data_IF_905620795872
#
_entry.id   IF_905620795872
#
_cell.length_a   1.000
_cell.length_b   1.000
_cell.length_c   1.000
_cell.angle_alpha   90.00
_cell.angle_beta   90.00
_cell.angle_gamma   90.00
#
_symmetry.space_group_name_H-M   'P 1'
#
loop_
_entity.id
_entity.type
_entity.pdbx_description
1 polymer ?
#
# COMPACT_ATOMS: atom_id res chain seq x y z
N UNK A 1 0.33 26.11 42.23
CA UNK A 1 0.01 27.80 41.63
C UNK A 1 -1.25 27.73 40.39
N UNK A 2 -2.43 28.01 40.68
CA UNK A 2 -3.75 27.66 39.96
C UNK A 2 -4.35 28.66 39.14
N UNK A 3 -4.09 28.42 37.66
CA UNK A 3 -4.72 28.69 36.29
C UNK A 3 -6.12 28.38 36.34
N UNK A 4 -6.70 29.60 36.82
CA UNK A 4 -8.51 29.17 36.58
C UNK A 4 -8.88 30.45 35.79
N UNK A 5 -8.70 30.44 34.27
CA UNK A 5 -8.83 31.42 33.42
C UNK A 5 -10.88 30.86 33.50
N UNK A 6 -11.81 31.81 33.07
CA UNK A 6 -13.00 31.77 32.90
C UNK A 6 -13.23 30.89 31.69
N UNK A 7 -12.84 30.75 30.98
CA UNK A 7 -12.99 30.26 29.75
C UNK A 7 -12.70 28.54 29.84
N UNK A 8 -11.61 28.67 29.93
CA UNK A 8 -10.84 27.11 30.18
C UNK A 8 -11.87 25.99 31.05
N UNK A 9 -12.37 26.63 32.43
CA UNK A 9 -12.45 25.87 33.02
C UNK A 9 -14.03 25.34 33.39
N UNK A 10 -15.22 26.03 32.32
CA UNK A 10 -16.18 25.85 32.73
C UNK A 10 -17.30 25.98 34.24
N UNK A 11 -15.92 26.06 35.27
CA UNK A 11 -16.53 25.87 37.02
C UNK A 11 -17.27 27.57 37.07
N UNK A 12 -18.50 27.59 37.86
CA UNK A 12 -18.91 28.75 38.58
C UNK A 12 -18.53 29.23 39.28
N UNK A 13 -18.41 30.65 39.64
CA UNK A 13 -17.30 31.65 40.45
C UNK A 13 -17.37 30.41 42.00
N UNK A 14 -18.35 30.15 42.61
CA UNK A 14 -18.75 29.30 43.60
C UNK A 14 -17.48 28.27 44.05
N UNK A 15 -17.71 27.35 42.75
CA UNK A 15 -17.00 26.50 41.87
C UNK A 15 -15.49 26.68 42.34
N UNK A 16 -14.95 27.61 41.85
CA UNK A 16 -14.03 27.75 41.45
C UNK A 16 -13.38 28.39 43.34
N UNK A 17 -13.89 29.18 43.94
CA UNK A 17 -13.73 29.55 45.18
C UNK A 17 -13.48 28.77 46.47
N UNK A 18 -14.10 27.13 46.31
CA UNK A 18 -13.67 25.82 46.61
C UNK A 18 -12.15 25.69 46.37
N UNK A 19 -12.29 25.17 44.83
CA UNK A 19 -11.06 24.61 44.30
C UNK A 19 -9.87 25.60 45.03
N UNK A 20 -9.73 27.12 45.36
CA UNK A 20 -8.98 28.14 45.72
C UNK A 20 -8.58 27.44 46.95
N UNK A 21 -9.52 27.22 47.81
CA UNK A 21 -9.70 27.17 49.44
C UNK A 21 -8.73 25.68 49.70
N UNK A 22 -8.75 24.91 48.92
CA UNK A 22 -7.90 23.45 48.91
C UNK A 22 -6.59 23.66 48.29
N UNK A 23 -5.44 23.15 49.56
CA UNK A 23 -4.33 24.18 49.60
C UNK A 23 -3.37 23.33 48.69
N UNK A 24 -3.86 22.05 48.26
CA UNK A 24 -3.15 20.92 47.59
C UNK A 24 -3.45 21.02 46.01
N UNK A 25 -4.40 21.26 44.96
CA UNK A 25 -4.20 20.97 44.11
C UNK A 25 -3.31 21.66 42.80
N UNK A 26 -2.75 21.33 42.66
CA UNK A 26 -1.53 21.81 41.39
C UNK A 26 -2.70 21.21 40.14
N UNK A 27 -3.53 22.08 39.44
CA UNK A 27 -4.07 21.62 38.08
C UNK A 27 -4.02 22.73 37.54
N UNK A 28 -3.93 22.63 35.87
CA UNK A 28 -3.91 24.15 34.75
C UNK A 28 -4.58 23.17 33.61
N UNK A 29 -5.17 23.60 33.10
CA UNK A 29 -5.75 22.95 31.62
C UNK A 29 -4.47 23.01 30.77
N UNK A 30 -4.52 22.66 29.50
CA UNK A 30 -3.78 22.38 28.60
C UNK A 30 -3.33 23.88 28.17
N UNK A 31 -4.40 24.52 27.62
CA UNK A 31 -4.43 25.80 26.88
C UNK A 31 -3.40 26.75 28.12
N UNK A 32 -4.12 27.14 29.00
CA UNK A 32 -3.59 27.98 30.32
C UNK A 32 -1.59 27.22 30.67
N UNK A 33 -1.13 26.41 30.55
CA UNK A 33 -0.03 25.52 30.65
C UNK A 33 0.93 26.02 29.26
N UNK A 34 0.32 26.50 28.35
CA UNK A 34 1.15 26.46 26.84
C UNK A 34 1.40 28.22 27.13
N UNK A 35 0.18 28.99 27.28
CA UNK A 35 0.33 30.46 27.79
C UNK A 35 0.97 30.90 28.97
N UNK A 36 1.32 30.28 29.84
CA UNK A 36 2.46 31.08 31.12
C UNK A 36 3.58 30.81 31.21
N UNK A 37 4.14 30.95 29.82
CA UNK A 37 5.44 31.46 30.07
C UNK A 37 6.48 32.61 30.20
N UNK A 38 5.48 33.81 30.23
CA UNK A 38 5.84 35.31 30.84
C UNK A 38 4.64 35.31 32.20
N UNK A 39 5.34 35.75 33.18
CA UNK A 39 4.90 36.85 34.36
C UNK A 39 4.40 37.85 33.46
N UNK A 40 2.77 37.85 34.36
CA UNK A 40 1.84 38.91 34.09
C UNK A 40 0.87 38.92 35.56
N UNK A 41 1.57 40.22 35.97
CA UNK A 41 0.84 40.64 37.33
C UNK A 41 -0.96 40.64 36.47
N UNK A 42 -1.99 40.19 37.37
CA UNK A 42 -3.48 40.35 37.23
C UNK A 42 -3.61 41.77 38.03
N UNK A 43 -4.17 42.98 37.19
CA UNK A 43 -5.13 44.28 37.82
C UNK A 43 -6.22 43.23 38.62
N UNK A 44 -6.90 43.20 39.57
CA UNK A 44 -8.05 42.47 40.01
C UNK A 44 -9.18 44.26 39.48
N UNK A 45 -10.40 44.15 38.99
CA UNK A 45 -11.23 45.42 38.94
C UNK A 45 -11.69 44.84 40.29
N UNK A 46 -11.61 46.05 41.15
CA UNK A 46 -12.69 46.89 42.52
C UNK A 46 -14.28 46.59 41.69
N UNK A 47 -14.99 45.64 41.92
CA UNK A 47 -16.34 46.15 41.55
C UNK A 47 -16.69 46.31 42.75
N UNK A 48 -16.96 47.63 43.49
CA UNK A 48 -18.19 48.07 44.19
C UNK A 48 -19.44 47.43 44.13
N UNK A 49 -19.97 46.87 44.59
CA UNK A 49 -21.40 46.53 45.17
C UNK A 49 -21.07 46.36 46.69
N UNK A 50 -21.34 47.31 47.14
CA UNK A 50 -21.72 47.74 48.57
C UNK A 50 -23.30 47.29 48.89
N UNK A 51 -23.51 45.65 49.34
CA UNK A 51 -25.11 45.55 49.91
C UNK A 51 -24.94 44.88 51.22
N UNK A 52 -25.11 45.81 51.91
CA UNK A 52 -25.23 45.80 53.38
C UNK A 52 -25.26 44.71 53.80
N UNK A 53 -24.21 43.84 54.90
CA UNK A 53 -24.92 42.63 55.87
C UNK A 53 -24.66 43.14 57.03
N UNK A 54 -26.04 43.80 56.98
CA UNK A 54 -26.91 44.53 58.09
C UNK A 54 -28.03 43.00 58.25
N UNK A 55 -28.19 41.81 58.90
CA UNK A 55 -29.16 40.97 59.69
C UNK A 55 -28.55 39.78 60.25
N UNK A 56 -28.60 38.65 61.58
CA UNK A 56 -28.45 38.42 61.70
C UNK A 56 -29.52 37.13 61.67
N UNK A 57 -29.24 35.52 60.60
CA UNK A 57 -30.07 35.24 60.35
C UNK A 57 -30.43 34.15 61.52
N UNK A 58 -31.43 34.12 62.24
CA UNK A 58 -32.56 33.89 62.76
C UNK A 58 -32.85 32.09 61.91
N UNK A 59 -32.04 31.19 62.55
CA UNK A 59 -31.90 29.57 62.03
C UNK A 59 -33.92 29.19 62.75
N UNK A 60 -34.37 29.37 62.09
CA UNK A 60 -35.86 28.62 62.01
C UNK A 60 -35.55 27.37 61.49
N UNK A 61 -35.46 26.66 62.78
CA UNK A 61 -35.76 25.00 62.24
C UNK A 61 -37.08 24.56 61.74
N UNK A 62 -36.82 24.61 60.79
CA UNK A 62 -38.14 23.92 59.94
C UNK A 62 -37.79 22.50 59.88
N UNK A 63 -38.77 22.16 60.13
CA UNK A 63 -38.67 20.69 60.39
C UNK A 63 -39.07 19.82 59.29
N UNK A 64 -37.83 19.29 59.41
CA UNK A 64 -37.59 18.86 57.73
C UNK A 64 -38.24 17.13 58.02
N UNK A 65 -38.87 17.20 57.40
CA UNK A 65 -39.46 15.76 57.02
C UNK A 65 -39.15 15.17 56.42
N UNK A 66 -37.41 14.26 56.67
CA UNK A 66 -36.93 12.98 56.72
C UNK A 66 -37.93 11.77 55.82
N UNK A 67 -38.82 11.83 55.55
CA UNK A 67 -39.95 11.17 54.78
C UNK A 67 -39.85 11.50 53.60
N UNK A 68 -40.28 12.55 53.27
CA UNK A 68 -40.31 13.54 51.82
C UNK A 68 -39.18 13.74 51.14
N UNK A 69 -38.16 13.84 52.42
CA UNK A 69 -36.58 14.01 51.97
C UNK A 69 -35.60 12.91 51.02
N UNK A 70 -36.19 11.77 52.08
CA UNK A 70 -36.36 10.38 51.37
C UNK A 70 -36.59 9.92 50.05
N UNK A 71 -37.87 10.34 49.69
CA UNK A 71 -38.81 9.85 48.50
C UNK A 71 -38.09 10.92 47.25
N UNK A 72 -38.41 12.09 48.04
CA UNK A 72 -37.60 13.20 46.90
C UNK A 72 -36.11 12.70 46.25
N UNK A 73 -35.02 11.93 46.98
CA UNK A 73 -33.65 11.31 46.77
C UNK A 73 -33.72 10.06 46.01
N UNK A 74 -35.01 9.76 46.29
CA UNK A 74 -35.37 7.92 45.80
C UNK A 74 -35.78 8.13 44.15
N UNK A 75 -36.84 8.98 44.18
CA UNK A 75 -37.22 9.61 42.95
C UNK A 75 -35.80 10.24 42.25
N UNK A 76 -35.13 11.18 42.73
CA UNK A 76 -34.01 11.51 41.79
C UNK A 76 -32.99 10.74 41.26
N UNK A 77 -32.77 9.47 42.54
CA UNK A 77 -31.94 8.12 42.03
C UNK A 77 -32.42 7.75 41.01
N UNK A 78 -33.44 7.48 40.96
CA UNK A 78 -34.23 6.37 39.78
C UNK A 78 -34.32 7.28 38.22
N UNK A 79 -34.68 8.73 38.77
CA UNK A 79 -34.47 9.51 37.37
C UNK A 79 -32.95 9.50 36.82
N UNK A 80 -31.91 9.17 37.49
CA UNK A 80 -30.39 9.36 37.41
C UNK A 80 -29.95 8.02 36.72
N UNK A 81 -30.33 7.08 37.24
CA UNK A 81 -29.91 5.43 36.95
C UNK A 81 -31.03 5.19 35.26
N UNK A 82 -31.84 5.77 35.39
CA UNK A 82 -33.13 5.99 33.87
C UNK A 82 -32.20 6.73 33.15
N UNK A 83 -31.71 7.50 33.38
CA UNK A 83 -30.89 8.52 32.44
C UNK A 83 -29.75 7.61 31.96
N UNK A 84 -28.97 7.15 32.93
CA UNK A 84 -27.34 6.55 32.68
C UNK A 84 -27.87 5.32 31.86
N UNK A 85 -28.78 4.40 32.17
CA UNK A 85 -29.29 3.53 31.18
C UNK A 85 -29.61 3.60 29.67
N UNK A 86 -30.09 4.89 29.69
CA UNK A 86 -30.52 4.89 28.23
C UNK A 86 -29.90 5.46 27.62
N UNK A 87 -28.75 6.81 27.77
CA UNK A 87 -27.34 6.86 27.88
C UNK A 87 -26.18 5.30 27.21
N UNK A 88 -26.51 4.51 27.91
CA UNK A 88 -25.44 3.32 27.83
C UNK A 88 -26.13 3.03 26.95
N UNK A 89 -27.36 2.22 26.90
CA UNK A 89 -28.34 1.69 25.18
C UNK A 89 -27.83 2.81 24.15
N UNK A 90 -27.77 3.64 24.61
CA UNK A 90 -27.46 4.26 22.76
C UNK A 90 -25.75 4.31 22.62
N UNK A 91 -25.44 4.67 23.42
CA UNK A 91 -23.76 3.97 23.42
C UNK A 91 -23.11 2.66 22.53
N UNK A 92 -24.30 1.85 23.32
CA UNK A 92 -23.83 0.13 23.06
C UNK A 92 -24.77 0.06 21.61
N UNK A 93 -25.66 0.75 21.19
CA UNK A 93 -26.34 0.65 19.66
C UNK A 93 -25.43 1.04 19.06
N UNK A 94 -24.91 2.78 19.10
CA UNK A 94 -23.65 2.74 17.92
C UNK A 94 -22.72 1.90 17.99
N UNK A 95 -21.80 1.41 18.98
CA UNK A 95 -20.86 0.71 19.12
C UNK A 95 -21.12 -0.63 18.31
N UNK A 96 -22.58 -1.18 18.59
CA UNK A 96 -22.91 -2.65 17.47
C UNK A 96 -23.31 -2.03 16.13
N UNK A 97 -23.32 -0.94 15.53
CA UNK A 97 -23.31 -0.48 14.43
C UNK A 97 -21.79 -0.20 13.87
N UNK A 98 -20.80 0.30 15.03
CA UNK A 98 -19.31 0.26 14.52
C UNK A 98 -18.49 -0.56 14.25
N UNK A 99 -19.26 -1.82 14.67
CA UNK A 99 -18.98 -3.39 14.77
C UNK A 99 -19.11 -3.51 13.30
N UNK A 100 -20.43 -3.30 12.67
CA UNK A 100 -20.90 -4.10 11.64
C UNK A 100 -20.14 -3.26 10.32
N UNK A 101 -19.84 -1.72 10.60
CA UNK A 101 -18.89 -1.53 9.74
C UNK A 101 -17.24 -1.78 9.66
N UNK A 102 -16.69 -2.13 10.47
CA UNK A 102 -15.50 -2.96 10.79
C UNK A 102 -15.54 -4.16 10.12
N UNK A 103 -16.95 -5.00 10.32
CA UNK A 103 -17.27 -6.13 9.72
C UNK A 103 -17.16 -6.48 8.11
N UNK A 104 -17.90 -5.53 7.80
CA UNK A 104 -17.66 -5.12 6.30
C UNK A 104 -16.43 -4.45 5.96
N UNK A 105 -15.76 -3.71 5.97
CA UNK A 105 -14.51 -3.89 5.86
C UNK A 105 -13.48 -4.65 5.68
N UNK A 106 -13.91 -5.38 6.91
CA UNK A 106 -13.03 -6.60 7.14
C UNK A 106 -13.07 -7.45 6.08
N UNK A 107 -14.20 -7.85 5.55
CA UNK A 107 -14.68 -8.56 4.40
C UNK A 107 -14.53 -8.27 2.95
N UNK A 108 -14.53 -6.90 3.10
CA UNK A 108 -13.60 -6.08 1.50
C UNK A 108 -12.23 -6.52 1.72
N UNK A 109 -11.36 -6.13 2.81
CA UNK A 109 -10.09 -6.54 2.94
C UNK A 109 -9.85 -8.21 2.70
N UNK A 110 -10.59 -8.97 3.18
CA UNK A 110 -10.40 -10.03 2.89
C UNK A 110 -10.57 -10.59 1.07
N UNK A 111 -11.58 -10.14 0.45
CA UNK A 111 -11.72 -10.06 -1.11
C UNK A 111 -10.59 -9.57 -1.46
N UNK A 112 -9.89 -8.36 -1.41
CA UNK A 112 -8.13 -7.99 -2.10
C UNK A 112 -7.13 -8.48 -1.72
N UNK A 113 -7.47 -9.46 -0.67
CA UNK A 113 -6.14 -10.11 0.01
C UNK A 113 -6.43 -11.26 -1.10
N UNK A 114 -7.41 -11.72 -1.61
CA UNK A 114 -7.51 -12.92 -2.00
C UNK A 114 -7.31 -12.96 -3.77
N UNK A 115 -7.34 -11.53 -4.41
CA UNK A 115 -7.46 -10.78 -5.30
C UNK A 115 -5.63 -11.02 -5.84
N UNK A 116 -5.06 -10.16 -4.90
CA UNK A 116 -4.08 -10.08 -4.58
C UNK A 116 -2.91 -11.55 -4.88
N UNK A 117 -3.41 -12.35 -4.12
CA UNK A 117 -2.91 -13.90 -3.76
C UNK A 117 -3.01 -14.09 -5.34
N UNK A 118 -3.89 -14.75 -6.08
CA UNK A 118 -4.29 -14.76 -7.57
C UNK A 118 -3.43 -14.08 -8.38
N UNK A 119 -3.16 -13.01 -7.86
CA UNK A 119 -2.33 -12.18 -9.24
C UNK A 119 -0.90 -12.53 -8.85
N UNK A 120 -0.16 -12.97 -7.57
CA UNK A 120 0.82 -13.09 -7.59
C UNK A 120 0.92 -14.44 -8.28
N UNK A 121 -0.04 -15.76 -7.92
CA UNK A 121 0.22 -16.68 -8.55
C UNK A 121 0.29 -16.70 -10.29
N UNK A 122 -0.51 -15.89 -10.69
CA UNK A 122 -0.51 -15.34 -12.35
C UNK A 122 0.93 -14.79 -12.25
N UNK A 123 1.39 -14.00 -11.70
CA UNK A 123 2.62 -13.41 -11.89
C UNK A 123 3.83 -14.71 -11.81
N UNK A 124 3.91 -15.40 -10.94
CA UNK A 124 5.40 -15.92 -11.28
C UNK A 124 4.87 -17.50 -12.22
N UNK A 125 3.53 -17.87 -12.44
CA UNK A 125 3.15 -18.59 -13.73
C UNK A 125 3.69 -17.97 -15.03
N UNK A 126 3.71 -16.51 -15.46
CA UNK A 126 3.89 -15.52 -16.27
C UNK A 126 5.21 -15.94 -16.28
N UNK A 127 6.20 -15.23 -15.43
CA UNK A 127 7.85 -15.13 -15.23
C UNK A 127 8.10 -16.85 -15.89
N UNK A 128 7.86 -18.23 -15.44
CA UNK A 128 8.09 -19.40 -15.89
C UNK A 128 8.02 -19.38 -17.15
N UNK A 129 6.83 -19.14 -17.45
CA UNK A 129 6.68 -19.20 -18.81
C UNK A 129 7.90 -18.27 -19.65
N UNK A 130 8.16 -17.13 -19.09
CA UNK A 130 8.69 -15.92 -19.92
C UNK A 130 9.88 -17.06 -20.06
N UNK A 131 11.10 -17.62 -18.92
CA UNK A 131 11.82 -18.47 -18.92
C UNK A 131 11.73 -19.63 -19.84
N UNK A 132 10.83 -20.11 -19.59
CA UNK A 132 11.01 -21.14 -20.66
C UNK A 132 10.78 -20.80 -22.33
N UNK A 133 10.12 -19.83 -22.41
CA UNK A 133 10.45 -18.79 -23.78
C UNK A 133 11.86 -18.64 -24.22
N UNK A 134 12.30 -17.96 -23.25
CA UNK A 134 13.70 -17.85 -23.82
C UNK A 134 14.82 -19.04 -23.80
N UNK A 135 14.51 -20.05 -22.93
CA UNK A 135 15.47 -21.40 -22.88
C UNK A 135 15.30 -21.99 -24.43
N UNK A 136 13.36 -22.10 -24.79
CA UNK A 136 13.77 -22.42 -26.56
C UNK A 136 14.15 -21.44 -26.99
N UNK A 137 14.45 -20.37 -27.10
CA UNK A 137 14.71 -19.35 -28.33
C UNK A 137 16.33 -19.10 -28.28
N UNK A 138 16.98 -19.52 -26.96
CA UNK A 138 18.66 -19.94 -27.15
C UNK A 138 18.08 -21.01 -27.64
N UNK A 139 18.06 -22.45 -27.37
CA UNK A 139 18.29 -23.35 -28.05
C UNK A 139 17.74 -23.47 -29.42
N UNK A 140 16.81 -23.13 -30.09
CA UNK A 140 16.56 -22.97 -31.57
C UNK A 140 17.95 -22.23 -32.00
N UNK A 141 17.90 -21.09 -31.40
CA UNK A 141 19.45 -20.02 -32.21
C UNK A 141 20.50 -21.17 -32.15
N UNK A 142 21.08 -21.70 -31.15
CA UNK A 142 21.88 -22.84 -31.27
C UNK A 142 21.66 -23.86 -32.24
N UNK A 143 20.59 -24.67 -32.41
CA UNK A 143 20.34 -25.05 -33.43
C UNK A 143 20.38 -24.63 -35.04
N UNK A 144 19.72 -23.45 -35.28
CA UNK A 144 20.12 -22.90 -36.32
C UNK A 144 21.53 -22.14 -36.28
N UNK A 145 22.47 -21.29 -35.78
CA UNK A 145 23.70 -21.58 -35.83
C UNK A 145 24.66 -22.82 -36.29
N UNK A 146 24.22 -23.81 -35.14
CA UNK A 146 24.94 -25.39 -36.04
C UNK A 146 24.44 -25.73 -36.74
N UNK A 147 23.05 -25.58 -37.95
CA UNK A 147 22.68 -25.60 -39.51
C UNK A 147 23.86 -25.22 -40.01
N UNK A 148 24.01 -23.62 -39.65
CA UNK A 148 24.61 -22.49 -40.39
C UNK A 148 26.31 -23.09 -40.77
N UNK A 149 26.59 -23.39 -39.51
CA UNK A 149 28.16 -23.80 -39.70
C UNK A 149 28.13 -24.96 -40.70
N UNK A 150 27.27 -25.14 -41.33
CA UNK A 150 27.60 -26.26 -42.09
C UNK A 150 26.78 -26.06 -43.53
N UNK A 151 26.47 -24.82 -43.38
CA UNK A 151 26.05 -24.33 -45.24
C UNK A 151 27.11 -23.60 -44.99
N UNK A 152 27.34 -23.61 -45.97
CA UNK A 152 28.22 -21.96 -47.33
C UNK A 152 27.26 -22.09 -47.87
N UNK A 153 27.13 -20.39 -48.25
CA UNK A 153 26.16 -19.61 -48.94
C UNK A 153 27.06 -18.89 -50.30
N UNK A 154 26.95 -19.19 -51.30
CA UNK A 154 27.72 -18.51 -52.46
C UNK A 154 27.21 -17.54 -53.56
N UNK A 155 27.59 -16.31 -53.28
CA UNK A 155 26.13 -15.28 -53.64
C UNK A 155 26.75 -14.77 -55.65
N UNK A 156 26.07 -14.53 -56.45
CA UNK A 156 26.14 -13.68 -57.41
C UNK A 156 27.00 -14.63 -58.78
N UNK A 157 26.28 -15.76 -58.51
CA UNK A 157 26.49 -16.69 -59.81
C UNK A 157 25.73 -16.38 -60.84
N UNK A 158 26.08 -16.22 -61.85
CA UNK A 158 25.77 -15.62 -63.16
C UNK A 158 25.07 -16.90 -63.58
N UNK A 159 24.11 -16.90 -64.08
CA UNK A 159 22.92 -17.81 -64.83
C UNK A 159 23.51 -17.94 -66.43
N UNK A 160 23.77 -19.43 -66.23
CA UNK A 160 23.77 -19.70 -67.73
C UNK A 160 23.16 -20.66 -67.53
N UNK A 161 22.09 -21.01 -69.02
CA UNK A 161 21.43 -22.31 -69.68
C UNK A 161 22.41 -23.91 -69.34
N UNK A 162 21.49 -24.73 -69.03
CA UNK A 162 22.10 -25.72 -68.61
C UNK A 162 23.59 -26.33 -67.68
N UNK A 163 23.97 -25.05 -66.80
CA UNK A 163 24.91 -25.19 -65.92
C UNK A 163 24.79 -26.28 -65.18
N UNK A 164 26.07 -26.60 -64.83
CA UNK A 164 26.18 -27.90 -63.87
C UNK A 164 26.64 -27.47 -63.04
N UNK A 165 25.46 -27.53 -61.73
CA UNK A 165 25.78 -26.98 -60.10
C UNK A 165 26.73 -27.38 -59.82
N UNK A 166 27.27 -28.94 -59.61
CA UNK A 166 28.74 -29.91 -59.14
C UNK A 166 30.13 -29.22 -59.93
N UNK A 167 29.66 -28.86 -60.77
CA UNK A 167 31.32 -28.46 -61.62
C UNK A 167 31.69 -27.23 -60.95
N UNK A 168 30.53 -25.94 -61.29
CA UNK A 168 30.76 -24.84 -60.42
C UNK A 168 31.09 -25.06 -58.89
N UNK A 169 31.01 -25.35 -58.07
CA UNK A 169 31.03 -25.88 -56.94
C UNK A 169 32.63 -26.49 -56.88
N UNK A 170 32.89 -27.36 -57.60
CA UNK A 170 34.13 -28.31 -57.79
C UNK A 170 35.29 -26.95 -58.43
N UNK A 171 34.87 -26.50 -58.99
CA UNK A 171 36.10 -25.11 -59.22
C UNK A 171 36.21 -24.20 -58.76
N UNK A 172 35.28 -24.07 -57.76
CA UNK A 172 35.17 -22.98 -56.79
C UNK A 172 36.14 -24.16 -55.02
N UNK A 173 35.87 -24.93 -55.20
CA UNK A 173 36.67 -26.04 -53.98
C UNK A 173 37.74 -25.86 -54.56
N UNK A 174 38.60 -25.93 -55.60
CA UNK A 174 39.93 -25.90 -56.40
C UNK A 174 40.43 -24.47 -55.87
N UNK A 175 39.63 -23.34 -56.01
CA UNK A 175 40.31 -22.35 -55.85
C UNK A 175 40.63 -21.71 -54.91
N UNK A 176 39.69 -22.56 -53.90
CA UNK A 176 39.71 -22.31 -52.26
C UNK A 176 40.16 -23.15 -51.79
N UNK A 177 41.14 -24.24 -51.81
CA UNK A 177 42.01 -25.31 -51.08
C UNK A 177 40.99 -26.13 -50.03
N UNK A 178 39.90 -26.54 -50.65
CA UNK A 178 38.98 -27.27 -49.61
C UNK A 178 39.31 -28.27 -49.80
N UNK A 179 39.55 -29.42 -48.78
CA UNK A 179 39.50 -30.59 -48.83
C UNK A 179 38.33 -31.17 -48.44
N UNK A 180 36.97 -30.63 -48.14
CA UNK A 180 35.38 -31.07 -47.70
C UNK A 180 35.19 -31.71 -48.85
N UNK A 181 34.26 -32.89 -48.55
CA UNK A 181 33.56 -33.61 -49.32
C UNK A 181 31.91 -33.02 -49.16
N UNK A 182 31.16 -31.76 -50.63
CA UNK A 182 30.52 -31.94 -50.51
C UNK A 182 29.14 -32.81 -50.39
N UNK A 183 27.97 -32.54 -49.67
CA UNK A 183 27.29 -33.29 -49.56
C UNK A 183 25.81 -33.12 -50.25
N UNK A 184 25.56 -31.76 -50.36
CA UNK A 184 24.49 -31.18 -51.11
C UNK A 184 24.77 -29.89 -51.40
N UNK A 185 23.85 -29.55 -52.85
CA UNK A 185 24.10 -28.25 -53.65
C UNK A 185 22.91 -27.66 -53.99
N UNK A 186 21.94 -26.67 -53.52
CA UNK A 186 20.81 -26.36 -53.45
C UNK A 186 21.27 -24.60 -54.29
N UNK A 187 20.41 -24.42 -55.15
CA UNK A 187 20.00 -22.92 -55.28
C UNK A 187 18.83 -22.56 -55.31
N UNK A 188 18.90 -21.47 -55.22
CA UNK A 188 18.06 -20.26 -54.99
C UNK A 188 17.78 -19.28 -55.24
N UNK A 189 16.37 -18.45 -56.06
CA UNK A 189 16.82 -17.31 -56.56
C UNK A 189 17.34 -17.18 -58.14
N UNK A 190 17.61 -18.30 -58.79
CA UNK A 190 17.79 -18.49 -59.75
C UNK A 190 16.92 -17.55 -61.04
N UNK A 191 16.80 -16.44 -61.58
CA UNK A 191 16.14 -16.02 -62.64
C UNK A 191 17.21 -15.58 -63.51
N UNK A 192 16.44 -15.39 -64.86
CA UNK A 192 17.24 -15.11 -66.34
C UNK A 192 17.80 -13.22 -65.32
N UNK A 193 17.39 -12.83 -65.52
CA UNK A 193 18.02 -11.05 -65.07
C UNK A 193 18.39 -11.05 -63.82
N UNK A 194 18.57 -11.94 -62.89
CA UNK A 194 19.54 -11.98 -61.57
C UNK A 194 20.56 -12.94 -61.12
N UNK A 195 21.62 -12.54 -60.50
CA UNK A 195 22.34 -13.56 -60.04
C UNK A 195 21.61 -14.59 -58.72
N UNK A 196 22.25 -15.56 -58.98
CA UNK A 196 21.37 -16.76 -58.19
C UNK A 196 22.18 -16.85 -56.63
N UNK A 197 21.87 -17.32 -55.93
CA UNK A 197 22.43 -18.04 -54.21
C UNK A 197 22.92 -19.65 -54.27
N UNK A 198 23.66 -20.09 -54.33
CA UNK A 198 24.09 -21.06 -54.09
C UNK A 198 24.46 -21.54 -52.56
N UNK A 199 23.61 -22.26 -52.39
CA UNK A 199 23.40 -23.42 -50.59
C UNK A 199 24.56 -24.08 -51.07
N UNK A 200 25.36 -24.67 -50.47
CA UNK A 200 26.72 -25.76 -50.10
C UNK A 200 26.39 -26.37 -48.97
N UNK A 201 25.96 -27.61 -48.65
CA UNK A 201 25.99 -28.07 -47.79
C UNK A 201 26.86 -29.27 -47.09
N UNK A 202 28.04 -28.52 -46.30
CA UNK A 202 29.04 -29.86 -45.82
C UNK A 202 28.72 -30.98 -45.23
N UNK A 203 29.54 -31.52 -44.98
CA UNK A 203 29.76 -33.15 -44.15
C UNK A 203 30.05 -32.62 -42.68
N UNK A 204 29.39 -32.93 -41.75
CA UNK A 204 29.48 -32.39 -40.32
C UNK A 204 31.17 -33.06 -40.09
N UNK A 205 31.89 -31.66 -39.49
CA UNK A 205 33.34 -31.79 -39.10
C UNK A 205 33.08 -32.84 -38.14
N UNK A 206 33.71 -34.32 -37.84
CA UNK A 206 33.88 -34.92 -36.52
C UNK A 206 34.75 -33.79 -35.84
N UNK A 207 33.93 -33.40 -34.81
CA UNK A 207 34.92 -32.76 -33.95
C UNK A 207 36.25 -33.59 -33.71
N UNK A 208 37.33 -32.87 -33.68
CA UNK A 208 38.56 -33.77 -33.13
C UNK A 208 38.98 -32.45 -32.32
N UNK A 209 38.41 -32.93 -31.05
CA UNK A 209 38.37 -32.60 -29.97
C UNK A 209 40.25 -32.52 -29.78
N UNK A 210 41.29 -31.53 -29.82
CA UNK A 210 42.48 -31.59 -29.74
C UNK A 210 42.64 -31.31 -27.98
#
# INVERSE_FOLDING_TARGET
MMHLNTECSGLTTKQRNALRASENLDWSCSECKNTSSRRTSIVIPEDDDDEAFGSPITLASVPLDGKKLLLEISLKVECAIQRQLSQFAESLEFNARKLDDILETVDAFKTTVKKIKKNIELSNQNKNLEYRISALEQRLQEQEQQQLIKTIDIFNIPFTDNEDLLNVVQKIQQKLELEENIIEVKCFGYNRNNSGKLRVVLPSETVKTK
#
